data_IF_678658544771
#
_entry.id   IF_678658544771
#
_cell.length_a   1.000
_cell.length_b   1.000
_cell.length_c   1.000
_cell.angle_alpha   90.00
_cell.angle_beta   90.00
_cell.angle_gamma   90.00
#
_symmetry.space_group_name_H-M   'P 1'
#
loop_
_entity.id
_entity.type
_entity.pdbx_description
1 polymer ?
#
# COMPACT_ATOMS: atom_id res chain seq x y z
N UNK A 1 16.14 4.75 -28.49
CA UNK A 1 14.69 5.59 -28.30
C UNK A 1 14.91 5.58 -26.70
N UNK A 2 15.63 6.92 -26.15
CA UNK A 2 15.63 7.16 -24.39
C UNK A 2 14.35 7.23 -24.24
N UNK A 3 13.76 6.17 -23.30
CA UNK A 3 12.16 6.20 -22.88
C UNK A 3 12.14 7.25 -21.68
N UNK A 4 12.94 8.31 -21.45
CA UNK A 4 12.79 9.64 -20.71
C UNK A 4 11.93 10.45 -21.09
N UNK A 5 10.87 10.82 -20.96
CA UNK A 5 9.87 11.86 -20.73
C UNK A 5 8.46 11.43 -20.16
N UNK A 6 7.72 10.51 -20.02
CA UNK A 6 6.65 10.75 -19.71
C UNK A 6 5.79 10.83 -18.04
N UNK A 7 6.70 10.80 -17.40
CA UNK A 7 6.17 10.45 -15.70
C UNK A 7 6.75 12.14 -15.43
N UNK A 8 7.60 13.11 -15.56
CA UNK A 8 8.21 13.96 -15.14
C UNK A 8 8.28 15.45 -16.05
N UNK A 9 7.40 16.46 -15.24
CA UNK A 9 7.70 18.08 -16.20
C UNK A 9 8.88 18.60 -16.41
N UNK A 10 10.11 18.49 -14.85
CA UNK A 10 11.26 19.07 -15.07
C UNK A 10 12.18 18.12 -14.18
N UNK A 11 13.20 17.89 -13.88
CA UNK A 11 14.65 17.43 -13.08
C UNK A 11 15.39 18.57 -12.91
N UNK A 12 16.19 18.42 -11.76
CA UNK A 12 17.30 18.86 -11.13
C UNK A 12 18.33 18.45 -10.32
N UNK A 13 19.45 18.20 -10.89
CA UNK A 13 19.75 17.44 -9.70
C UNK A 13 20.47 18.45 -8.42
N UNK A 14 20.51 17.52 -7.34
CA UNK A 14 20.31 18.28 -5.80
C UNK A 14 21.79 17.09 -5.46
N UNK A 15 21.89 17.58 -4.02
CA UNK A 15 22.72 17.33 -3.30
C UNK A 15 22.21 17.03 -1.95
N UNK A 16 21.72 16.41 -1.21
CA UNK A 16 20.69 16.74 0.14
C UNK A 16 22.41 16.47 1.75
N UNK A 17 22.31 17.71 1.82
CA UNK A 17 23.12 17.65 3.29
C UNK A 17 22.69 17.61 4.70
N UNK A 18 23.04 16.49 5.17
CA UNK A 18 22.66 15.81 6.48
C UNK A 18 22.61 17.32 7.08
N UNK A 19 22.01 17.36 8.20
CA UNK A 19 21.77 18.51 9.61
C UNK A 19 22.43 18.10 10.23
N UNK A 20 23.11 17.91 10.96
CA UNK A 20 23.56 17.16 12.33
C UNK A 20 23.05 18.24 13.47
N UNK A 21 22.03 18.04 14.46
CA UNK A 21 21.49 19.13 15.43
C UNK A 21 22.71 18.76 16.59
N UNK A 22 23.55 19.78 16.84
CA UNK A 22 24.58 19.30 18.18
C UNK A 22 23.54 19.28 19.24
N UNK A 23 23.43 18.69 20.05
CA UNK A 23 22.65 18.69 21.22
C UNK A 23 21.66 17.38 21.78
N UNK A 24 21.28 16.85 20.98
CA UNK A 24 19.58 16.00 20.91
C UNK A 24 19.82 14.58 21.19
N UNK A 25 20.35 13.84 22.08
CA UNK A 25 20.46 12.28 22.30
C UNK A 25 19.12 11.88 21.25
N UNK A 26 19.11 11.32 20.53
CA UNK A 26 18.81 9.95 19.79
C UNK A 26 19.36 9.89 18.60
N UNK A 27 20.33 9.03 18.10
CA UNK A 27 21.03 9.43 16.98
C UNK A 27 20.21 8.89 15.68
N UNK A 28 19.24 8.15 15.94
CA UNK A 28 17.62 6.93 15.07
C UNK A 28 16.50 7.65 14.70
N UNK A 29 16.41 8.70 15.40
CA UNK A 29 14.70 8.93 15.18
C UNK A 29 14.28 10.18 14.53
N UNK A 30 15.05 10.96 14.59
CA UNK A 30 15.18 11.98 13.84
C UNK A 30 16.03 12.85 12.91
N UNK A 31 15.85 13.07 11.52
CA UNK A 31 17.13 13.31 10.45
C UNK A 31 16.27 14.87 10.08
N UNK A 32 17.14 15.54 9.59
CA UNK A 32 17.48 16.66 9.03
C UNK A 32 18.03 17.00 7.65
N UNK A 33 17.58 17.33 6.14
CA UNK A 33 18.27 17.71 5.46
C UNK A 33 18.08 18.93 4.77
N UNK A 34 18.97 19.65 4.44
CA UNK A 34 18.55 20.78 3.33
C UNK A 34 18.88 20.64 2.19
N UNK A 35 18.18 20.98 1.04
CA UNK A 35 17.73 20.49 -0.17
C UNK A 35 17.75 21.94 -0.85
N UNK A 36 18.38 21.91 -2.31
CA UNK A 36 18.68 23.21 -2.86
C UNK A 36 17.51 22.56 -4.38
N UNK A 37 16.18 23.18 -3.82
CA UNK A 37 15.00 23.15 -5.21
C UNK A 37 14.25 24.49 -5.54
N UNK A 38 14.94 24.28 -6.75
CA UNK A 38 14.26 25.32 -7.69
C UNK A 38 15.34 26.41 -7.33
N UNK A 39 16.51 26.64 -6.74
CA UNK A 39 17.05 27.63 -6.61
C UNK A 39 16.95 27.75 -4.95
N UNK A 40 16.06 27.84 -4.30
CA UNK A 40 15.74 28.16 -2.75
C UNK A 40 16.24 26.82 -2.35
N UNK A 41 16.88 27.17 -0.95
CA UNK A 41 16.96 26.21 0.28
C UNK A 41 15.81 26.27 0.86
N UNK A 42 15.69 24.76 1.35
CA UNK A 42 14.70 24.20 1.54
C UNK A 42 15.11 23.27 2.26
N UNK A 43 14.21 23.62 4.17
CA UNK A 43 14.75 22.17 5.26
C UNK A 43 13.72 21.47 5.73
N UNK A 44 14.34 20.12 5.68
CA UNK A 44 12.84 19.15 5.80
C UNK A 44 13.75 18.68 6.80
N UNK A 45 12.20 17.97 7.83
CA UNK A 45 12.55 17.74 9.15
C UNK A 45 11.73 15.91 9.02
N UNK A 46 12.48 15.60 9.20
CA UNK A 46 11.95 14.47 9.25
C UNK A 46 12.31 13.58 10.70
N UNK A 47 10.97 12.42 11.25
CA UNK A 47 10.74 11.61 11.98
C UNK A 47 10.60 10.26 11.67
N UNK A 48 11.73 9.30 11.99
CA UNK A 48 11.39 7.71 11.70
C UNK A 48 9.72 7.10 11.78
N UNK A 49 9.59 6.22 10.95
CA UNK A 49 8.15 5.38 11.13
C UNK A 49 7.79 3.92 11.18
N UNK A 50 8.04 3.66 12.24
CA UNK A 50 8.46 1.77 12.62
C UNK A 50 7.21 1.44 12.64
N UNK A 51 5.92 2.30 12.28
CA UNK A 51 4.63 1.78 12.73
C UNK A 51 3.60 1.07 11.16
N UNK A 52 4.34 1.04 10.07
CA UNK A 52 3.93 0.71 8.98
C UNK A 52 4.21 -0.29 8.74
N UNK A 53 4.93 -1.63 9.11
CA UNK A 53 5.02 -2.63 8.89
C UNK A 53 5.23 -3.55 9.93
N UNK A 54 4.60 -4.73 10.08
CA UNK A 54 4.50 -5.25 11.26
C UNK A 54 6.31 -6.14 11.29
N UNK A 55 6.89 -6.03 12.35
CA UNK A 55 8.21 -6.35 12.13
C UNK A 55 8.53 -7.83 11.79
N UNK A 56 9.09 -8.04 10.90
CA UNK A 56 9.81 -9.61 10.19
C UNK A 56 7.90 -10.32 9.33
N UNK A 57 7.61 -9.21 9.08
CA UNK A 57 6.17 -9.91 7.86
C UNK A 57 6.70 -10.75 6.61
N UNK A 58 6.29 -12.16 6.29
CA UNK A 58 6.78 -13.10 5.30
C UNK A 58 6.61 -12.65 4.27
N UNK A 59 7.72 -12.98 3.51
CA UNK A 59 7.92 -12.43 2.10
C UNK A 59 7.63 -13.88 1.44
N UNK A 60 6.83 -14.32 0.51
CA UNK A 60 7.09 -15.95 -0.32
C UNK A 60 7.25 -15.14 -1.35
N UNK A 61 8.13 -16.54 -1.96
CA UNK A 61 9.02 -16.24 -3.19
C UNK A 61 8.73 -17.92 -3.57
N UNK A 62 9.08 -18.17 -5.06
CA UNK A 62 9.40 -19.38 -5.27
C UNK A 62 10.76 -19.80 -6.39
N UNK A 63 11.16 -20.54 -5.87
CA UNK A 63 12.29 -21.37 -6.73
C UNK A 63 11.96 -22.62 -6.82
N UNK A 64 12.25 -22.47 -8.35
CA UNK A 64 12.15 -24.17 -8.81
C UNK A 64 10.98 -24.73 -8.78
N UNK A 65 9.54 -23.99 -8.93
CA UNK A 65 8.55 -24.37 -8.33
C UNK A 65 7.83 -24.66 -6.72
N UNK A 66 8.90 -25.03 -6.08
CA UNK A 66 8.91 -24.10 -4.95
C UNK A 66 8.76 -23.27 -4.09
N UNK A 67 7.83 -23.08 -3.46
CA UNK A 67 7.02 -22.21 -2.14
C UNK A 67 8.16 -21.81 -1.41
N UNK A 68 8.65 -20.91 -1.21
CA UNK A 68 9.65 -20.52 0.28
C UNK A 68 9.14 -19.39 0.80
N UNK A 69 9.18 -19.38 1.93
CA UNK A 69 9.30 -18.41 2.74
C UNK A 69 10.00 -17.81 3.60
N UNK A 70 10.64 -16.17 3.53
CA UNK A 70 11.42 -15.74 3.84
C UNK A 70 10.65 -14.50 4.74
N UNK A 71 11.58 -14.21 6.03
CA UNK A 71 11.44 -12.86 6.96
C UNK A 71 12.83 -12.12 6.83
N UNK A 72 12.96 -11.08 5.72
CA UNK A 72 13.87 -10.33 5.17
C UNK A 72 13.91 -9.28 6.00
N UNK A 73 15.20 -9.44 6.38
CA UNK A 73 15.62 -8.09 7.77
C UNK A 73 15.71 -6.92 7.24
N UNK A 74 14.84 -6.15 7.31
CA UNK A 74 13.99 -5.05 6.46
C UNK A 74 14.28 -3.96 7.82
N UNK A 75 15.34 -3.07 7.49
CA UNK A 75 15.99 -1.94 8.16
C UNK A 75 14.47 -0.66 8.60
N UNK A 76 13.63 -1.23 8.93
CA UNK A 76 12.46 -0.43 9.76
C UNK A 76 13.53 1.17 10.23
N UNK A 77 14.52 1.29 10.37
CA UNK A 77 14.89 2.95 10.66
C UNK A 77 15.23 3.65 9.61
N UNK A 78 14.34 3.44 8.22
CA UNK A 78 15.01 4.12 7.01
C UNK A 78 13.73 4.60 6.58
N UNK A 79 12.78 4.57 6.97
CA UNK A 79 11.41 4.88 6.19
C UNK A 79 10.96 6.31 7.63
N UNK A 80 10.77 7.55 6.93
CA UNK A 80 10.89 8.63 7.25
C UNK A 80 9.52 9.13 7.01
N UNK A 81 9.01 10.23 7.82
CA UNK A 81 7.33 11.38 6.90
C UNK A 81 8.34 12.52 7.71
N UNK A 82 7.50 13.61 7.52
CA UNK A 82 8.01 15.05 7.75
C UNK A 82 7.18 16.00 6.52
N UNK A 83 8.06 16.87 7.33
CA UNK A 83 7.83 18.66 6.32
C UNK A 83 9.04 19.76 6.22
N UNK A 84 8.34 20.28 5.52
CA UNK A 84 9.51 21.30 4.77
C UNK A 84 9.20 22.35 5.80
N UNK A 85 10.04 22.70 6.44
CA UNK A 85 10.40 24.05 7.47
C UNK A 85 10.04 25.45 6.41
N UNK A 86 8.87 26.15 7.56
CA UNK A 86 8.09 27.13 6.98
C UNK A 86 7.25 27.33 6.14
N UNK A 87 6.89 25.82 5.26
CA UNK A 87 5.71 25.95 4.53
C UNK A 87 4.50 24.67 5.22
N UNK A 88 3.73 25.66 5.33
CA UNK A 88 2.17 25.22 5.89
C UNK A 88 2.07 23.91 5.03
N UNK A 89 1.17 22.55 5.33
CA UNK A 89 0.54 21.76 4.77
C UNK A 89 1.64 21.25 3.96
N UNK A 90 2.84 21.13 3.83
CA UNK A 90 3.65 20.55 3.32
C UNK A 90 4.04 19.02 3.88
N UNK A 91 4.03 17.77 3.25
CA UNK A 91 4.46 16.49 3.79
C UNK A 91 5.45 16.04 2.84
N UNK A 92 6.59 15.21 3.58
CA UNK A 92 7.51 14.56 3.41
C UNK A 92 7.57 13.16 3.64
N UNK A 93 7.53 11.83 2.92
CA UNK A 93 7.82 10.82 2.87
C UNK A 93 9.09 10.08 2.19
N UNK A 94 10.40 9.42 3.09
CA UNK A 94 11.55 9.53 2.58
C UNK A 94 11.74 7.99 3.29
N UNK A 95 12.34 7.33 2.22
CA UNK A 95 12.94 6.02 2.74
C UNK A 95 14.44 6.36 2.34
N UNK A 96 15.68 6.13 3.55
CA UNK A 96 17.09 6.51 3.63
C UNK A 96 17.71 5.14 3.71
N UNK A 97 17.49 4.16 3.16
CA UNK A 97 18.25 2.84 3.53
C UNK A 97 19.24 2.99 2.17
N UNK A 98 19.19 3.15 0.76
CA UNK A 98 20.04 3.23 -0.23
C UNK A 98 20.29 4.86 -0.41
N UNK A 99 20.22 5.79 0.34
CA UNK A 99 20.02 7.41 -0.09
C UNK A 99 18.27 7.78 0.08
N UNK A 100 18.11 9.13 -0.42
CA UNK A 100 16.87 9.63 -0.34
C UNK A 100 16.16 8.97 -1.09
N UNK A 101 15.11 8.55 -1.22
CA UNK A 101 13.93 8.12 -2.59
C UNK A 101 13.02 7.68 -1.81
N UNK A 102 11.46 8.72 -2.45
CA UNK A 102 10.46 9.10 -1.90
C UNK A 102 10.06 10.36 -2.96
N UNK A 103 9.16 11.20 -2.10
CA UNK A 103 8.15 12.03 -2.21
C UNK A 103 8.24 13.36 -1.64
N UNK A 104 7.87 14.47 -2.40
CA UNK A 104 7.77 16.18 -0.93
C UNK A 104 6.65 16.18 -1.84
N UNK A 105 5.77 17.33 -0.89
CA UNK A 105 4.40 17.92 -1.42
C UNK A 105 4.53 18.91 -0.78
N UNK A 106 5.21 20.29 -1.35
CA UNK A 106 5.33 21.65 -1.45
C UNK A 106 4.11 22.32 -2.36
N UNK A 107 3.12 23.00 -1.44
CA UNK A 107 2.21 23.81 -1.78
C UNK A 107 1.38 23.29 -2.94
N UNK A 108 1.01 22.11 -2.70
CA UNK A 108 -0.10 21.26 -3.08
C UNK A 108 0.71 20.39 -4.27
N UNK A 109 2.07 20.58 -4.89
CA UNK A 109 3.16 20.60 -5.99
C UNK A 109 3.60 18.55 -5.14
N UNK A 110 3.36 17.78 -5.78
CA UNK A 110 4.65 16.40 -5.54
C UNK A 110 5.23 16.89 -6.21
N UNK A 111 6.69 16.40 -5.88
CA UNK A 111 8.27 15.96 -6.34
C UNK A 111 8.84 15.10 -5.95
N UNK A 112 9.39 14.10 -6.72
CA UNK A 112 10.00 12.73 -6.78
C UNK A 112 11.53 13.11 -6.36
N UNK A 113 11.88 12.33 -5.36
CA UNK A 113 13.41 12.28 -5.27
C UNK A 113 13.78 10.81 -5.23
N UNK A 114 14.87 10.76 -6.08
CA UNK A 114 15.52 9.47 -5.67
C UNK A 114 17.43 9.54 -6.15
N UNK A 115 17.76 8.22 -5.59
CA UNK A 115 19.44 8.44 -5.99
C UNK A 115 19.68 7.68 -7.37
N UNK A 116 21.24 8.51 -7.74
CA UNK A 116 21.36 8.55 -9.07
C UNK A 116 22.64 7.42 -9.16
N UNK A 117 22.36 6.41 -9.40
CA UNK A 117 22.79 5.04 -9.75
C UNK A 117 24.31 5.04 -9.57
N UNK A 118 24.78 6.31 -10.39
CA UNK A 118 26.82 6.26 -10.37
C UNK A 118 27.23 7.18 -9.92
N UNK A 119 26.41 7.71 -8.92
CA UNK A 119 26.81 9.36 -8.05
C UNK A 119 27.77 9.19 -7.15
N UNK A 120 28.86 9.90 -7.38
CA UNK A 120 30.36 9.63 -6.19
C UNK A 120 29.98 10.90 -5.19
N UNK A 121 29.13 11.39 -5.70
CA UNK A 121 28.59 12.78 -4.57
C UNK A 121 27.10 12.53 -3.59
N UNK A 122 26.89 11.87 -3.58
CA UNK A 122 25.55 11.61 -3.09
C UNK A 122 24.58 12.59 -3.58
N UNK A 123 24.25 12.31 -4.86
CA UNK A 123 23.91 13.19 -6.27
C UNK A 123 22.48 12.63 -6.15
N UNK A 124 21.14 13.22 -6.29
CA UNK A 124 19.85 12.81 -6.53
C UNK A 124 19.16 13.46 -7.85
N UNK A 125 18.09 12.46 -8.31
CA UNK A 125 17.55 13.38 -9.29
C UNK A 125 16.19 14.01 -8.31
N UNK A 126 15.58 15.13 -8.43
CA UNK A 126 14.98 15.67 -7.95
C UNK A 126 13.69 16.25 -9.22
N UNK A 127 12.45 15.69 -9.34
CA UNK A 127 11.85 15.94 -10.50
C UNK A 127 10.42 16.12 -9.95
N UNK A 128 9.82 17.47 -10.97
CA UNK A 128 8.38 17.47 -10.49
C UNK A 128 7.15 16.23 -11.23
N UNK A 129 6.80 15.75 -10.66
CA UNK A 129 5.45 14.89 -10.86
C UNK A 129 4.93 15.19 -12.01
N UNK A 130 4.61 14.83 -13.31
CA UNK A 130 3.48 15.53 -14.43
C UNK A 130 1.64 15.36 -13.50
N UNK A 131 1.22 16.83 -13.34
CA UNK A 131 0.05 17.01 -12.90
C UNK A 131 -1.26 16.24 -13.68
N UNK A 132 -1.14 15.43 -14.82
CA UNK A 132 -2.44 15.05 -15.87
C UNK A 132 -2.34 13.57 -15.98
N UNK A 133 -1.70 12.60 -15.25
CA UNK A 133 -2.30 10.64 -15.48
C UNK A 133 -3.43 10.48 -14.21
N UNK A 134 -4.35 10.41 -15.05
CA UNK A 134 -5.82 10.20 -14.58
C UNK A 134 -6.11 8.54 -14.37
N UNK A 135 -6.10 7.64 -13.35
CA UNK A 135 -6.52 6.57 -13.08
C UNK A 135 -7.80 6.15 -13.24
N UNK A 136 -8.81 5.25 -14.04
CA UNK A 136 -10.36 5.05 -13.60
C UNK A 136 -10.39 3.57 -12.87
N UNK A 137 -11.54 3.34 -12.14
CA UNK A 137 -12.29 2.21 -11.58
C UNK A 137 -14.09 2.03 -12.17
N UNK A 138 -13.55 0.66 -11.90
CA UNK A 138 -15.43 0.62 -12.70
C UNK A 138 -16.22 -0.42 -11.67
N UNK A 139 -15.61 -0.45 -10.44
CA UNK A 139 -16.12 -1.07 -9.22
C UNK A 139 -17.80 -0.10 -9.78
N UNK A 140 -18.66 -1.13 -9.47
CA UNK A 140 -20.48 -0.75 -9.92
C UNK A 140 -21.28 -1.09 -8.67
N UNK A 141 -21.60 0.11 -8.15
CA UNK A 141 -22.81 -0.78 -6.64
C UNK A 141 -23.91 -1.64 -7.08
N UNK A 142 -23.95 -1.49 -8.45
CA UNK A 142 -24.88 -2.83 -8.71
C UNK A 142 -24.12 -4.29 -9.29
N UNK A 143 -22.89 -4.47 -9.32
CA UNK A 143 -22.33 -5.35 -9.75
C UNK A 143 -20.85 -5.76 -8.60
N UNK A 144 -20.72 -4.98 -8.09
CA UNK A 144 -20.24 -5.85 -6.83
C UNK A 144 -21.11 -6.74 -5.99
N UNK A 145 -20.47 -8.03 -5.61
CA UNK A 145 -21.17 -8.91 -4.55
C UNK A 145 -21.04 -8.45 -3.34
N UNK A 146 -22.34 -7.83 -3.18
CA UNK A 146 -22.21 -7.22 -2.18
C UNK A 146 -22.76 -8.06 -1.25
N UNK A 147 -21.77 -8.43 -0.24
CA UNK A 147 -22.01 -8.61 0.94
C UNK A 147 -23.57 -8.57 2.11
N UNK A 148 -24.24 -9.27 1.67
CA UNK A 148 -25.78 -9.22 2.32
C UNK A 148 -25.99 -10.30 3.64
N UNK A 149 -25.20 -9.52 4.59
CA UNK A 149 -25.40 -10.06 5.85
C UNK A 149 -26.68 -10.55 5.95
N UNK A 150 -27.63 -11.39 5.70
CA UNK A 150 -29.10 -11.79 6.38
C UNK A 150 -29.24 -12.19 7.65
N UNK A 151 -28.74 -11.02 8.49
CA UNK A 151 -29.18 -11.27 10.27
C UNK A 151 -29.72 -9.88 10.81
N UNK A 152 -30.87 -9.13 9.84
CA UNK A 152 -31.43 -8.48 10.54
C UNK A 152 -31.53 -9.09 12.14
N UNK A 153 -30.88 -8.83 13.00
CA UNK A 153 -31.25 -8.36 14.21
C UNK A 153 -31.48 -6.59 14.23
N UNK A 154 -32.68 -6.11 14.55
CA UNK A 154 -33.60 -5.00 14.29
C UNK A 154 -32.01 -3.99 14.78
N UNK A 155 -32.42 -2.97 13.83
CA UNK A 155 -31.48 -2.25 13.75
C UNK A 155 -31.79 -0.69 14.89
N UNK A 156 -31.40 -1.62 16.40
CA UNK A 156 -31.45 -0.07 17.37
C UNK A 156 -30.93 1.09 16.43
N UNK A 157 -30.96 2.38 16.16
CA UNK A 157 -30.57 3.47 16.28
C UNK A 157 -29.84 3.92 17.52
N UNK A 158 -28.59 4.44 17.56
CA UNK A 158 -28.03 4.73 18.29
C UNK A 158 -28.52 5.80 19.63
N UNK A 159 -29.05 5.83 20.24
CA UNK A 159 -29.68 6.90 21.12
C UNK A 159 -28.87 7.91 21.57
N UNK A 160 -27.31 7.63 21.24
CA UNK A 160 -26.50 8.72 21.77
C UNK A 160 -25.45 9.11 20.54
N UNK A 161 -24.94 10.43 20.75
CA UNK A 161 -23.81 10.97 20.12
C UNK A 161 -22.17 10.01 20.25
N UNK A 162 -22.57 9.75 21.84
CA UNK A 162 -21.65 8.85 22.08
C UNK A 162 -20.47 7.59 21.45
N UNK A 163 -21.60 6.88 20.80
CA UNK A 163 -21.16 5.55 19.97
C UNK A 163 -20.10 6.21 18.26
N UNK A 164 -20.93 7.56 17.83
CA UNK A 164 -20.50 8.24 17.07
C UNK A 164 -18.88 8.84 17.62
N UNK A 165 -18.25 9.13 18.64
CA UNK A 165 -17.13 9.71 18.84
C UNK A 165 -16.45 8.52 19.35
N UNK A 166 -16.68 7.46 19.88
CA UNK A 166 -15.89 6.05 19.82
C UNK A 166 -15.26 5.31 18.97
N UNK A 167 -16.25 5.64 17.85
CA UNK A 167 -15.28 4.72 16.34
C UNK A 167 -14.19 5.71 16.10
N UNK A 168 -14.33 6.78 15.91
CA UNK A 168 -13.78 8.43 15.00
C UNK A 168 -12.37 8.29 16.24
N UNK A 169 -12.55 8.29 17.78
CA UNK A 169 -11.51 8.64 18.40
C UNK A 169 -10.41 7.25 18.53
N UNK A 170 -10.28 6.46 17.79
CA UNK A 170 -9.42 5.19 17.54
C UNK A 170 -8.81 4.93 16.10
N UNK A 171 -7.73 4.78 15.88
CA UNK A 171 -7.04 5.13 14.57
C UNK A 171 -7.47 3.27 14.21
N UNK A 172 -7.89 3.36 12.68
CA UNK A 172 -8.15 1.62 12.24
C UNK A 172 -6.92 1.53 11.78
N UNK A 173 -6.73 0.22 12.01
CA UNK A 173 -5.50 -0.36 11.38
C UNK A 173 -5.63 -1.64 10.59
N UNK A 174 -5.23 -0.94 9.23
CA UNK A 174 -5.68 -2.05 7.71
C UNK A 174 -4.24 -3.67 7.85
N UNK A 175 -4.55 -4.57 8.05
CA UNK A 175 -3.44 -5.94 7.93
C UNK A 175 -3.15 -6.13 6.21
N UNK A 176 -2.86 -5.49 5.59
CA UNK A 176 -2.87 -6.14 4.38
C UNK A 176 -1.96 -6.67 3.78
N UNK A 177 -2.31 -7.58 2.79
CA UNK A 177 -1.29 -8.76 2.54
C UNK A 177 -0.73 -8.41 0.80
N UNK A 178 -0.29 -8.20 0.32
CA UNK A 178 0.03 -7.56 -1.18
C UNK A 178 0.42 -8.76 -1.91
N UNK A 179 -0.37 -9.17 -2.94
CA UNK A 179 0.51 -9.95 -3.85
C UNK A 179 0.85 -9.32 -5.29
N UNK A 180 2.20 -9.66 -5.44
CA UNK A 180 2.74 -9.22 -7.00
C UNK A 180 2.90 -10.02 -8.21
N UNK A 181 2.17 -9.86 -9.05
CA UNK A 181 2.24 -10.60 -10.18
C UNK A 181 3.20 -11.09 -10.76
N UNK A 182 3.80 -11.71 -11.87
CA UNK A 182 4.91 -12.36 -12.61
C UNK A 182 5.55 -11.31 -13.07
N UNK A 183 4.56 -10.44 -14.38
CA UNK A 183 5.12 -9.21 -14.77
C UNK A 183 5.05 -8.48 -14.02
N UNK A 184 4.76 -7.68 -12.97
CA UNK A 184 4.71 -6.94 -12.10
C UNK A 184 6.62 -6.92 -11.58
N UNK A 185 6.66 -8.35 -11.35
CA UNK A 185 8.06 -8.37 -10.70
C UNK A 185 9.28 -8.17 -11.31
N UNK A 186 9.32 -8.91 -12.56
CA UNK A 186 9.80 -8.54 -14.35
C UNK A 186 10.31 -7.29 -14.12
N UNK A 187 8.68 -6.64 -14.25
CA UNK A 187 9.64 -5.01 -14.60
C UNK A 187 10.16 -4.72 -13.32
N UNK A 188 10.08 -4.93 -12.37
CA UNK A 188 10.80 -4.34 -11.20
C UNK A 188 12.43 -4.97 -11.49
N UNK A 189 13.17 -6.04 -12.43
CA UNK A 189 13.70 -6.18 -12.71
C UNK A 189 14.40 -7.53 -12.06
N UNK A 190 13.49 -8.16 -12.05
CA UNK A 190 13.05 -9.76 -11.29
C UNK A 190 13.91 -9.94 -10.08
N UNK A 191 14.06 -9.30 -9.21
CA UNK A 191 14.30 -8.74 -7.79
C UNK A 191 13.61 -8.74 -6.70
N UNK A 192 13.59 -10.35 -6.16
CA UNK A 192 12.58 -10.03 -4.88
C UNK A 192 13.05 -9.02 -4.02
N UNK A 193 14.27 -8.69 -3.36
CA UNK A 193 14.47 -7.56 -2.67
C UNK A 193 14.24 -5.82 -3.07
N UNK A 194 14.39 -5.66 -4.27
CA UNK A 194 13.95 -4.49 -4.73
C UNK A 194 11.98 -4.35 -4.86
N UNK A 195 11.71 -5.43 -4.72
CA UNK A 195 10.23 -5.69 -4.73
C UNK A 195 10.16 -5.17 -3.65
N UNK A 196 9.78 -5.89 -2.84
CA UNK A 196 9.49 -5.68 -1.39
C UNK A 196 10.19 -4.74 -1.19
N UNK A 197 11.37 -3.68 -1.21
CA UNK A 197 10.94 -2.03 -0.96
C UNK A 197 10.24 -1.28 -2.03
N UNK A 198 9.85 -1.58 -3.12
CA UNK A 198 8.53 -0.76 -3.89
C UNK A 198 7.75 -1.04 -3.12
N UNK A 199 6.87 -2.12 -2.71
CA UNK A 199 5.76 -2.09 -2.39
C UNK A 199 5.62 -1.57 -0.74
N UNK A 200 6.33 -1.66 0.17
CA UNK A 200 6.81 -0.96 1.33
C UNK A 200 6.46 0.57 0.70
N UNK A 201 7.70 1.00 0.12
CA UNK A 201 7.27 2.45 -0.22
C UNK A 201 5.75 3.03 -1.20
N UNK A 202 5.61 2.16 -1.52
CA UNK A 202 3.95 2.24 -1.54
C UNK A 202 3.18 2.22 -0.75
N UNK A 203 3.16 1.55 0.33
CA UNK A 203 2.04 1.35 1.87
C UNK A 203 2.56 2.39 2.79
N UNK A 204 4.04 3.22 2.26
CA UNK A 204 3.47 4.50 3.18
C UNK A 204 3.15 5.65 2.63
N UNK A 205 3.08 5.42 1.21
CA UNK A 205 2.49 6.95 0.76
C UNK A 205 1.00 6.14 0.51
N UNK A 206 0.57 5.11 0.33
CA UNK A 206 -1.15 4.66 0.74
C UNK A 206 -1.33 5.40 1.96
N UNK A 207 -0.22 5.28 3.34
CA UNK A 207 -1.18 6.52 4.48
C UNK A 207 -1.10 7.29 4.58
N UNK A 208 -0.80 8.00 3.60
CA UNK A 208 -0.96 9.95 3.37
C UNK A 208 -2.46 9.88 3.38
N UNK A 209 -3.23 9.28 2.22
CA UNK A 209 -4.56 9.33 1.94
C UNK A 209 -5.11 8.40 2.79
N UNK A 210 -5.26 6.90 3.64
CA UNK A 210 -5.92 6.61 4.09
C UNK A 210 -6.16 7.36 5.61
N UNK A 211 -5.35 7.94 6.01
CA UNK A 211 -5.47 9.18 7.15
C UNK A 211 -6.25 10.02 6.89
N UNK A 212 -6.64 10.26 6.26
CA UNK A 212 -8.25 11.03 5.91
C UNK A 212 -9.19 10.38 6.41
N UNK A 213 -9.61 9.22 6.47
CA UNK A 213 -10.46 8.48 7.20
C UNK A 213 -10.25 8.21 8.50
N UNK A 214 -9.19 8.53 9.10
CA UNK A 214 -8.48 7.74 10.45
C UNK A 214 -8.33 6.24 10.35
N UNK A 215 -7.49 5.56 9.39
CA UNK A 215 -7.07 5.21 9.03
C UNK A 215 -5.49 4.05 8.45
N UNK A 216 -4.92 3.49 9.00
CA UNK A 216 -3.05 3.21 8.79
C UNK A 216 -3.13 1.70 7.96
N UNK A 217 -2.76 1.58 7.23
CA UNK A 217 -2.45 0.43 6.31
C UNK A 217 -1.03 0.06 6.71
N UNK A 218 -1.11 -1.44 7.16
CA UNK A 218 0.12 -2.31 7.83
C UNK A 218 0.08 -3.27 6.63
N UNK A 219 1.56 -3.38 6.14
CA UNK A 219 1.90 -4.93 5.41
C UNK A 219 2.02 -5.59 6.29
N UNK A 220 0.90 -6.93 6.32
CA UNK A 220 1.05 -8.15 6.72
C UNK A 220 1.57 -9.17 6.76
N UNK A 221 1.99 -9.50 4.96
CA UNK A 221 2.67 -9.71 4.28
C UNK A 221 3.00 -9.92 2.51
N UNK A 222 3.26 -10.45 2.08
CA UNK A 222 3.67 -10.10 0.35
C UNK A 222 3.90 -11.87 -0.05
N UNK A 223 3.19 -11.90 -0.98
CA UNK A 223 3.79 -12.87 -1.73
C UNK A 223 4.08 -12.23 -3.54
N UNK A 224 5.35 -13.08 -3.95
CA UNK A 224 5.67 -12.90 -4.99
C UNK A 224 5.57 -13.92 -6.19
N UNK A 225 5.09 -13.86 -7.17
CA UNK A 225 4.86 -14.52 -8.18
C UNK A 225 6.21 -14.96 -9.25
N UNK A 226 7.21 -15.07 -8.36
CA UNK A 226 8.66 -15.26 -9.28
C UNK A 226 8.74 -15.76 -10.52
N UNK A 227 7.83 -16.71 -10.54
CA UNK A 227 8.08 -18.17 -12.01
C UNK A 227 7.24 -18.04 -12.94
N UNK A 228 6.30 -17.39 -12.50
CA UNK A 228 4.94 -17.12 -13.12
C UNK A 228 3.47 -17.14 -12.37
N UNK A 229 2.10 -16.52 -12.79
CA UNK A 229 1.59 -16.39 -12.10
C UNK A 229 0.50 -17.50 -11.94
N UNK A 230 0.05 -17.44 -10.77
CA UNK A 230 -0.93 -18.87 -10.02
C UNK A 230 -2.32 -18.79 -10.55
N UNK A 231 -2.41 -17.82 -10.62
CA UNK A 231 -4.12 -17.86 -11.47
C UNK A 231 -4.18 -17.09 -13.02
N UNK A 232 -5.41 -17.19 -13.87
CA UNK A 232 -5.30 -16.48 -14.93
C UNK A 232 -5.14 -15.48 -14.90
N UNK A 233 -4.37 -13.91 -15.33
CA UNK A 233 -4.51 -12.73 -14.99
C UNK A 233 -4.66 -12.04 -16.09
N UNK A 234 -6.01 -11.89 -16.80
CA UNK A 234 -6.40 -11.27 -17.85
C UNK A 234 -6.53 -9.72 -17.92
N UNK A 235 -6.73 -8.77 -19.18
CA UNK A 235 -6.58 -7.67 -19.21
C UNK A 235 -7.92 -7.06 -18.96
N UNK A 236 -8.93 -8.15 -18.43
CA UNK A 236 -10.22 -7.45 -17.59
C UNK A 236 -9.81 -7.76 -16.50
N UNK A 237 -9.56 -6.42 -15.58
CA UNK A 237 -9.66 -6.78 -14.15
C UNK A 237 -10.69 -7.19 -13.46
N UNK A 238 -11.88 -7.58 -13.84
CA UNK A 238 -12.93 -8.04 -13.08
C UNK A 238 -13.08 -9.58 -12.80
N UNK A 239 -12.59 -10.16 -14.15
CA UNK A 239 -12.05 -11.93 -14.15
C UNK A 239 -11.06 -12.00 -12.88
N UNK A 240 -9.74 -10.81 -13.28
CA UNK A 240 -8.72 -11.04 -12.59
C UNK A 240 -9.08 -10.86 -10.79
N UNK A 241 -10.10 -10.26 -11.03
CA UNK A 241 -10.63 -9.71 -9.48
C UNK A 241 -11.15 -11.16 -8.80
N UNK A 242 -11.63 -12.01 -9.18
CA UNK A 242 -12.69 -13.43 -9.09
C UNK A 242 -11.67 -14.40 -8.88
N UNK A 243 -10.84 -14.15 -9.46
CA UNK A 243 -9.45 -15.67 -9.94
C UNK A 243 -8.88 -15.31 -8.51
N UNK A 244 -8.35 -14.50 -8.23
CA UNK A 244 -7.16 -13.78 -7.52
C UNK A 244 -8.19 -13.98 -6.00
N UNK A 245 -9.46 -13.83 -5.72
CA UNK A 245 -10.17 -13.58 -4.40
C UNK A 245 -10.60 -15.60 -4.04
N UNK A 246 -10.77 -16.14 -5.27
CA UNK A 246 -10.91 -17.44 -5.34
C UNK A 246 -9.30 -18.14 -4.79
N UNK A 247 -8.03 -17.74 -5.49
CA UNK A 247 -7.30 -18.51 -4.60
C UNK A 247 -6.48 -17.86 -3.51
N UNK A 248 -7.36 -16.60 -2.82
CA UNK A 248 -6.95 -16.17 -1.43
C UNK A 248 -7.78 -17.72 -0.64
N UNK A 249 -8.56 -17.42 -0.89
CA UNK A 249 -9.80 -18.10 0.06
C UNK A 249 -9.22 -19.86 0.34
N UNK A 250 -8.75 -20.10 -0.64
CA UNK A 250 -8.25 -21.89 -0.85
C UNK A 250 -6.60 -22.13 -0.55
N UNK A 251 -5.65 -20.80 -0.65
CA UNK A 251 -4.30 -20.88 -0.78
C UNK A 251 -3.91 -19.76 0.62
N UNK A 252 -4.32 -18.59 0.34
CA UNK A 252 -3.47 -17.19 1.03
C UNK A 252 -4.10 -17.81 2.59
N UNK A 253 -5.85 -17.78 3.20
CA UNK A 253 -6.03 -17.66 4.00
C UNK A 253 -5.14 -18.58 4.72
N UNK A 254 -5.25 -19.68 4.51
CA UNK A 254 -4.40 -20.67 5.43
C UNK A 254 -2.85 -20.61 5.88
N UNK A 255 -2.17 -19.38 4.86
CA UNK A 255 -0.64 -19.32 5.50
C UNK A 255 -0.52 -17.91 6.54
N UNK A 256 -1.51 -17.21 6.27
CA UNK A 256 -1.56 -15.56 6.70
C UNK A 256 -2.94 -15.17 7.02
N UNK A 257 -2.99 -14.68 8.56
CA UNK A 257 -4.04 -13.91 8.43
C UNK A 257 -4.20 -12.51 8.35
N UNK A 258 -5.13 -11.87 7.29
CA UNK A 258 -4.83 -10.46 7.03
C UNK A 258 -6.29 -9.89 6.88
N UNK A 259 -6.68 -8.65 6.86
CA UNK A 259 -8.12 -8.29 6.58
C UNK A 259 -8.43 -7.60 5.55
N UNK A 260 -7.50 -7.74 4.59
CA UNK A 260 -7.63 -7.67 2.93
C UNK A 260 -6.33 -8.45 2.17
N UNK A 261 -6.19 -8.07 0.82
CA UNK A 261 -5.39 -8.91 0.17
C UNK A 261 -5.74 -8.25 -1.21
N UNK A 262 -4.64 -7.59 -1.75
CA UNK A 262 -4.48 -6.56 -2.72
C UNK A 262 -3.05 -7.02 -3.70
N UNK A 263 -3.84 -7.30 -5.14
CA UNK A 263 -2.98 -8.02 -6.29
C UNK A 263 -2.41 -6.61 -7.31
N UNK A 264 -1.06 -6.38 -7.10
CA UNK A 264 -0.77 -5.45 -8.38
C UNK A 264 -0.36 -6.33 -9.61
N UNK A 265 -0.85 -5.92 -10.35
CA UNK A 265 -0.25 -6.67 -11.54
C UNK A 265 0.21 -5.16 -12.93
N UNK A 266 1.09 -6.22 -13.51
CA UNK A 266 2.11 -5.45 -14.28
C UNK A 266 1.43 -4.84 -15.76
N UNK A 267 0.74 -5.33 -16.32
CA UNK A 267 0.08 -5.54 -17.92
C UNK A 267 -0.72 -3.94 -17.38
N UNK A 268 -1.19 -3.60 -19.02
CA UNK A 268 -1.78 -2.31 -19.18
C UNK A 268 -3.26 -3.04 -19.27
N UNK A 269 -4.35 -2.70 -18.36
CA UNK A 269 -5.65 -3.25 -18.42
C UNK A 269 -6.34 -2.78 -19.83
N UNK A 270 -7.64 -3.56 -20.26
CA UNK A 270 -8.42 -3.17 -21.27
C UNK A 270 -9.39 -1.93 -20.96
N UNK A 271 -9.74 -1.37 -19.97
CA UNK A 271 -10.39 -0.19 -19.56
C UNK A 271 -9.88 0.42 -18.50
N UNK A 272 -10.02 0.09 -17.09
CA UNK A 272 -10.12 0.00 -16.52
C UNK A 272 -8.56 0.06 -15.20
N UNK A 273 -8.14 0.93 -14.22
CA UNK A 273 -6.87 0.01 -13.97
C UNK A 273 -6.95 -0.11 -12.43
N UNK A 274 -8.20 -0.51 -11.71
CA UNK A 274 -8.72 -1.06 -10.54
C UNK A 274 -10.05 -1.13 -10.43
N UNK A 275 -9.81 -2.56 -9.34
CA UNK A 275 -11.39 -3.21 -9.09
C UNK A 275 -11.08 -3.81 -7.79
N UNK A 276 -12.21 -3.34 -6.76
CA UNK A 276 -12.64 -4.31 -5.84
C UNK A 276 -13.55 -4.67 -5.85
N UNK A 277 -14.09 -5.54 -4.32
CA UNK A 277 -14.95 -5.95 -3.45
C UNK A 277 -15.53 -5.02 -2.87
N UNK A 278 -16.92 -4.61 -3.03
CA UNK A 278 -17.07 -3.45 -1.80
C UNK A 278 -17.88 -4.25 -0.44
N UNK A 279 -17.49 -3.79 0.69
CA UNK A 279 -17.25 -3.69 2.19
C UNK A 279 -17.00 -5.38 2.03
N UNK A 280 -15.73 -5.43 1.52
CA UNK A 280 -14.62 -6.54 1.61
C UNK A 280 -14.00 -6.69 2.86
N UNK A 281 -13.57 -5.74 3.04
CA UNK A 281 -12.28 -5.72 4.59
C UNK A 281 -13.11 -6.47 5.27
N UNK A 282 -12.30 -7.46 6.27
CA UNK A 282 -12.75 -8.54 7.51
C UNK A 282 -12.57 -9.43 6.78
N UNK A 283 -13.48 -9.64 5.84
CA UNK A 283 -14.44 -10.78 4.94
C UNK A 283 -13.48 -11.78 4.60
N UNK A 284 -13.90 -13.14 4.77
CA UNK A 284 -13.32 -14.34 4.67
C UNK A 284 -13.78 -14.66 2.86
N UNK A 285 -14.39 -14.30 2.57
CA UNK A 285 -15.31 -14.21 1.33
C UNK A 285 -14.70 -13.46 0.17
N UNK A 286 -14.67 -11.98 0.44
CA UNK A 286 -14.63 -10.85 -0.38
C UNK A 286 -13.41 -10.31 -0.17
N UNK A 287 -12.67 -9.96 0.84
CA UNK A 287 -11.58 -9.17 1.06
C UNK A 287 -10.27 -8.76 0.21
N UNK A 288 -10.51 -8.67 -1.02
CA UNK A 288 -9.88 -8.66 -2.37
C UNK A 288 -9.82 -7.76 -3.22
N UNK A 289 -8.67 -6.89 -3.43
CA UNK A 289 -8.74 -6.16 -4.72
C UNK A 289 -7.84 -6.17 -5.51
N UNK A 290 -7.56 -5.29 -6.88
CA UNK A 290 -6.43 -5.73 -7.84
C UNK A 290 -6.48 -4.37 -8.79
N UNK A 291 -4.99 -4.03 -8.60
CA UNK A 291 -5.03 -2.62 -9.28
C UNK A 291 -3.74 -2.97 -10.40
N UNK A 292 -3.91 -2.58 -11.50
CA UNK A 292 -2.87 -2.52 -12.68
C UNK A 292 -1.91 -1.09 -12.51
N UNK A 293 -0.80 -1.47 -12.46
CA UNK A 293 0.57 -0.69 -12.05
C UNK A 293 1.77 -0.97 -13.48
N UNK A 294 0.88 -0.24 -14.56
CA UNK A 294 1.88 0.11 -15.72
C UNK A 294 2.48 1.43 -15.87
N UNK A 295 2.29 2.41 -15.44
CA UNK A 295 2.77 3.48 -15.51
C UNK A 295 4.05 4.07 -14.49
N UNK A 296 4.78 3.65 -13.70
CA UNK A 296 5.34 3.49 -12.55
C UNK A 296 5.34 4.88 -11.71
N UNK A 297 4.26 5.50 -11.62
CA UNK A 297 4.03 6.79 -10.86
C UNK A 297 3.27 6.23 -9.42
N UNK A 298 4.21 6.47 -8.59
CA UNK A 298 4.25 5.83 -7.57
C UNK A 298 3.19 6.20 -6.30
N UNK A 299 3.08 7.76 -6.51
CA UNK A 299 1.86 8.22 -6.00
C UNK A 299 0.95 8.23 -6.39
N UNK A 300 0.49 8.25 -7.54
CA UNK A 300 -0.65 8.12 -8.60
C UNK A 300 -1.16 6.29 -8.48
N UNK A 301 -0.33 5.17 -8.13
CA UNK A 301 -0.87 4.00 -7.63
C UNK A 301 -0.87 4.21 -6.41
N UNK A 302 -0.34 4.50 -5.31
CA UNK A 302 -0.97 4.47 -3.63
C UNK A 302 -2.20 5.12 -3.82
N UNK A 303 -2.39 6.44 -4.37
CA UNK A 303 -4.01 6.59 -4.67
C UNK A 303 -5.18 5.71 -4.85
N UNK A 304 -4.33 5.08 -5.95
CA UNK A 304 -5.33 4.33 -6.89
C UNK A 304 -5.54 2.96 -5.88
N UNK A 305 -4.84 2.53 -5.19
CA UNK A 305 -4.56 1.74 -3.80
C UNK A 305 -5.28 1.85 -2.93
N UNK A 306 -5.78 2.99 -2.24
CA UNK A 306 -6.27 3.66 -1.49
C UNK A 306 -8.06 4.01 -1.76
N UNK A 307 -7.71 3.88 -2.99
CA UNK A 307 -9.52 3.66 -3.71
C UNK A 307 -9.84 2.50 -3.73
N UNK A 308 -9.16 1.64 -4.10
CA UNK A 308 -9.67 0.29 -4.19
C UNK A 308 -10.13 -0.25 -2.84
N UNK A 309 -9.09 0.24 -1.78
CA UNK A 309 -9.26 -0.64 -0.02
C UNK A 309 -10.30 0.76 0.61
N UNK A 310 -10.94 1.75 -0.50
CA UNK A 310 -11.52 2.66 0.03
C UNK A 310 -12.98 1.63 -0.29
N UNK A 311 -13.34 0.71 -1.41
CA UNK A 311 -14.45 -0.03 -1.78
C UNK A 311 -14.66 -1.28 -0.80
N UNK A 312 -13.32 -1.78 -0.02
CA UNK A 312 -13.21 -3.07 0.43
C UNK A 312 -13.48 -2.43 1.95
N UNK A 313 -13.09 -1.13 2.63
CA UNK A 313 -14.11 -1.03 3.82
C UNK A 313 -15.69 -0.09 3.42
N UNK A 314 -16.15 -0.11 2.66
CA UNK A 314 -17.58 -0.14 2.34
C UNK A 314 -17.71 1.82 1.88
N UNK A 315 -17.00 2.23 0.83
CA UNK A 315 -17.17 3.18 0.76
C UNK A 315 -17.61 2.89 -0.88
N UNK A 316 -18.40 4.07 -1.18
CA UNK A 316 -18.80 3.92 -2.85
C UNK A 316 -18.23 4.89 -3.01
N UNK A 317 -18.50 4.78 -4.93
CA UNK A 317 -18.33 6.35 -5.66
C UNK A 317 -18.75 7.45 -5.29
N UNK A 318 -18.12 8.73 -5.49
CA UNK A 318 -18.59 10.12 -4.87
C UNK A 318 -19.74 10.66 -6.32
N UNK A 319 -20.91 11.14 -5.56
CA UNK A 319 -21.83 11.63 -6.63
C UNK A 319 -21.56 13.45 -6.52
N UNK A 320 -22.23 13.83 -7.17
CA UNK A 320 -22.25 15.23 -7.78
C UNK A 320 -22.27 16.19 -6.43
N UNK A 321 -22.89 15.71 -5.11
CA UNK A 321 -23.14 16.44 -3.90
C UNK A 321 -22.12 16.54 -2.72
N UNK A 322 -21.39 15.46 -3.25
CA UNK A 322 -19.94 15.13 -2.15
C UNK A 322 -18.71 15.78 -2.39
N UNK A 323 -18.48 16.45 -1.42
CA UNK A 323 -17.19 17.93 -1.28
C UNK A 323 -16.15 17.10 -0.24
N UNK A 324 -14.68 17.28 -0.95
CA UNK A 324 -13.53 17.00 -0.43
C UNK A 324 -12.43 18.00 -0.36
N UNK A 325 -13.28 19.27 0.56
CA UNK A 325 -12.53 20.15 0.57
C UNK A 325 -12.12 21.08 -0.70
N UNK A 326 -10.20 21.68 -0.48
CA UNK A 326 -10.49 22.44 -1.99
C UNK A 326 -9.90 21.62 -2.71
N UNK A 327 -9.72 20.29 -3.18
CA UNK A 327 -9.20 19.18 -3.98
C UNK A 327 -10.09 18.84 -5.17
N UNK A 328 -9.33 19.14 -6.46
CA UNK A 328 -10.26 19.00 -8.22
C UNK A 328 -11.17 17.75 -7.60
N UNK A 329 -10.83 16.90 -7.31
CA UNK A 329 -11.03 15.23 -7.40
C UNK A 329 -11.44 15.05 -6.10
N UNK A 330 -12.16 13.84 -5.83
CA UNK A 330 -12.53 13.42 -4.31
C UNK A 330 -11.65 12.17 -5.09
N UNK A 331 -11.25 11.90 -3.92
CA UNK A 331 -10.37 9.95 -4.35
C UNK A 331 -11.17 9.08 -4.32
N UNK A 332 -12.43 8.79 -3.83
CA UNK A 332 -13.39 8.01 -4.36
C UNK A 332 -14.43 8.61 -6.09
N UNK A 333 -14.32 9.10 -5.81
CA UNK A 333 -14.22 9.50 -7.59
C UNK A 333 -14.31 8.50 -8.95
N UNK A 334 -14.27 8.66 -10.01
CA UNK A 334 -14.59 7.66 -11.26
C UNK A 334 -12.95 7.79 -11.60
N UNK A 335 -12.49 8.95 -11.66
CA UNK A 335 -11.18 9.38 -12.04
C UNK A 335 -10.37 9.65 -10.86
N UNK A 336 -9.73 9.49 -11.03
CA UNK A 336 -8.46 9.47 -9.67
C UNK A 336 -7.17 10.28 -10.02
N UNK A 337 -6.96 10.91 -8.94
CA UNK A 337 -5.56 12.05 -8.97
C UNK A 337 -5.03 11.76 -7.76
N UNK A 338 -3.58 12.25 -8.18
CA UNK A 338 -2.91 12.54 -7.07
C UNK A 338 -3.04 13.53 -5.88
N UNK A 339 -3.58 14.58 -6.08
CA UNK A 339 -3.92 15.31 -5.24
C UNK A 339 -5.46 15.12 -4.59
N UNK A 340 -6.02 13.94 -5.13
CA UNK A 340 -7.28 13.31 -4.55
C UNK A 340 -7.52 13.54 -2.98
N UNK A 341 -8.67 13.49 -2.31
CA UNK A 341 -8.98 13.39 -0.92
C UNK A 341 -10.20 12.83 -0.82
N UNK A 342 -10.01 12.24 0.31
CA UNK A 342 -11.97 11.76 0.59
C UNK A 342 -12.64 12.80 0.94
N UNK A 343 -14.06 12.60 0.44
CA UNK A 343 -15.12 13.08 0.94
C UNK A 343 -15.74 12.88 2.18
N UNK A 344 -16.72 14.42 2.40
CA UNK A 344 -17.63 13.48 3.14
C UNK A 344 -18.24 12.52 3.18
N UNK A 345 -19.21 11.79 2.26
CA UNK A 345 -20.17 11.02 1.54
C UNK A 345 -18.96 9.99 2.04
N UNK A 346 -17.50 9.75 1.84
CA UNK A 346 -16.66 8.93 1.52
C UNK A 346 -16.91 8.25 3.35
N UNK A 347 -16.44 9.50 4.06
CA UNK A 347 -16.81 9.51 5.56
C UNK A 347 -17.75 8.64 6.48
N UNK A 348 -18.84 9.21 6.06
CA UNK A 348 -20.40 8.61 6.07
C UNK A 348 -20.69 7.14 5.77
N UNK A 349 -20.20 6.86 4.31
CA UNK A 349 -20.08 5.40 4.04
C UNK A 349 -19.08 4.33 4.91
N UNK A 350 -18.08 5.03 5.10
CA UNK A 350 -16.94 4.24 6.43
C UNK A 350 -17.57 4.43 8.13
N UNK A 351 -18.09 5.14 8.19
CA UNK A 351 -18.73 5.09 9.66
C UNK A 351 -20.11 4.07 9.55
N UNK A 352 -21.06 4.22 8.32
CA UNK A 352 -22.22 2.91 8.36
C UNK A 352 -21.23 1.53 8.30
N UNK A 353 -20.52 1.39 7.45
CA UNK A 353 -19.36 0.00 7.45
C UNK A 353 -18.99 -0.68 9.06
N UNK A 354 -18.85 0.45 10.01
CA UNK A 354 -18.17 -0.22 11.22
C UNK A 354 -19.10 0.15 11.77
N UNK A 355 -20.36 0.70 11.84
CA UNK A 355 -21.64 0.72 12.23
C UNK A 355 -22.58 -0.73 12.06
N UNK A 356 -21.92 -1.11 10.65
CA UNK A 356 -22.74 -2.93 10.75
C UNK A 356 -21.58 -3.54 11.12
N UNK A 357 -20.90 -3.46 11.83
CA UNK A 357 -19.85 -4.50 12.61
C UNK A 357 -18.81 -5.06 11.29
N UNK A 358 -19.03 -4.33 10.53
CA UNK A 358 -18.36 -5.41 9.29
C UNK A 358 -16.82 -5.03 9.47
N UNK A 359 -16.78 -3.50 10.26
CA UNK A 359 -14.79 -3.60 10.45
C UNK A 359 -13.87 -4.14 11.65
N UNK A 360 -14.83 -5.21 12.30
CA UNK A 360 -14.49 -5.68 13.56
C UNK A 360 -12.83 -6.34 13.64
N UNK A 361 -12.34 -6.20 12.74
CA UNK A 361 -10.82 -6.86 12.23
C UNK A 361 -9.99 -5.51 12.77
N UNK A 362 -10.49 -4.29 12.19
CA UNK A 362 -10.03 -2.87 12.02
C UNK A 362 -9.19 -2.51 13.52
N UNK A 363 -9.94 -2.72 14.50
CA UNK A 363 -9.84 -2.20 15.78
C UNK A 363 -8.55 -3.09 16.54
N UNK A 364 -7.60 -4.07 15.78
CA UNK A 364 -5.96 -4.62 16.16
C UNK A 364 -5.70 -3.57 16.14
N UNK A 365 -4.72 -3.23 16.31
CA UNK A 365 -2.96 -2.44 16.10
C UNK A 365 -2.54 -3.78 15.59
N UNK A 366 -1.57 -3.80 14.76
CA UNK A 366 -0.86 -5.19 14.38
C UNK A 366 0.39 -5.15 15.76
N UNK A 367 0.47 -6.10 16.35
CA UNK A 367 1.50 -6.04 17.48
C UNK A 367 2.79 -6.41 16.60
N UNK A 368 4.07 -5.98 17.14
CA UNK A 368 4.98 -6.78 16.79
C UNK A 368 5.26 -8.30 17.12
N UNK A 369 5.24 -8.94 16.42
CA UNK A 369 5.57 -10.49 16.56
C UNK A 369 6.99 -10.71 17.46
N UNK A 370 7.25 -10.09 18.33
CA UNK A 370 8.46 -9.95 19.26
C UNK A 370 9.51 -11.01 19.21
N UNK A 371 10.72 -11.23 18.02
CA UNK A 371 11.55 -12.14 17.92
C UNK A 371 10.53 -13.81 18.02
N UNK A 372 9.47 -13.89 17.95
CA UNK A 372 9.00 -15.32 18.24
C UNK A 372 9.46 -15.98 16.86
N UNK A 373 10.91 -16.59 16.70
CA UNK A 373 10.89 -18.03 15.64
C UNK A 373 9.72 -17.97 15.25
N UNK A 374 9.48 -18.41 14.18
CA UNK A 374 8.23 -19.30 13.62
C UNK A 374 8.30 -20.29 13.95
N UNK A 375 7.70 -21.39 14.71
CA UNK A 375 7.50 -22.55 14.50
C UNK A 375 7.19 -23.07 12.99
N UNK A 376 8.50 -23.50 12.43
CA UNK A 376 8.28 -24.07 11.23
C UNK A 376 7.61 -25.28 11.22
N UNK A 377 6.78 -25.23 10.21
CA UNK A 377 5.43 -25.66 10.15
C UNK A 377 5.36 -27.01 9.33
N UNK A 378 6.42 -27.82 9.38
CA UNK A 378 6.80 -28.81 8.23
C UNK A 378 5.72 -29.67 8.09
N UNK A 379 5.42 -30.38 6.48
CA UNK A 379 3.98 -30.93 6.02
C UNK A 379 3.27 -29.44 5.40
N UNK A 380 3.45 -28.47 5.16
CA UNK A 380 2.28 -27.41 4.96
C UNK A 380 2.44 -26.90 3.08
N UNK A 381 3.75 -27.62 2.42
CA UNK A 381 4.08 -27.31 1.38
C UNK A 381 4.85 -25.89 1.27
N UNK A 382 5.13 -25.62 2.07
CA UNK A 382 6.17 -23.81 2.66
C UNK A 382 7.52 -24.40 3.18
N UNK A 383 8.52 -24.13 2.27
CA UNK A 383 9.78 -24.38 2.82
C UNK A 383 10.00 -22.87 3.76
N UNK A 384 10.31 -23.27 4.80
CA UNK A 384 10.70 -22.35 5.95
C UNK A 384 12.00 -22.38 6.44
N UNK A 385 13.17 -21.78 6.74
CA UNK A 385 14.59 -21.23 6.55
C UNK A 385 15.13 -22.56 6.97
N UNK A 386 14.63 -23.32 7.99
CA UNK A 386 15.46 -24.44 8.56
C UNK A 386 14.98 -25.82 8.30
N UNK A 387 14.41 -25.69 7.01
CA UNK A 387 13.80 -26.66 6.13
C UNK A 387 15.07 -27.38 4.57
N UNK A 388 15.16 -28.67 4.91
CA UNK A 388 15.84 -29.09 3.03
C UNK A 388 14.13 -29.18 2.62
N UNK A 389 13.36 -29.35 3.10
CA UNK A 389 12.19 -29.95 2.53
C UNK A 389 11.11 -29.45 2.79
N UNK A 390 9.80 -28.68 2.17
CA UNK A 390 8.21 -29.08 2.33
C UNK A 390 7.41 -29.79 1.25
N UNK A 391 7.22 -31.44 1.37
CA UNK A 391 6.12 -31.42 0.38
C UNK A 391 4.50 -31.48 0.59
N UNK A 392 4.36 -30.92 1.60
CA UNK A 392 2.86 -30.75 2.20
C UNK A 392 2.29 -32.29 2.43
N UNK A 393 0.75 -32.42 2.61
CA UNK A 393 0.33 -33.48 3.28
C UNK A 393 0.60 -34.53 2.25
N UNK A 394 0.69 -34.65 1.05
CA UNK A 394 0.65 -35.12 0.06
C UNK A 394 1.95 -35.65 -0.49
N UNK A 395 2.72 -36.17 0.41
CA UNK A 395 4.43 -36.48 -0.30
C UNK A 395 4.75 -37.21 -0.63
N UNK A 396 4.01 -38.43 -0.71
CA UNK A 396 3.73 -40.08 -1.24
C UNK A 396 4.20 -40.21 -2.74
N UNK A 397 4.52 -38.71 -3.94
CA UNK A 397 4.72 -38.52 -4.68
C UNK A 397 6.33 -37.86 -5.03
N UNK A 398 7.00 -37.82 -3.31
CA UNK A 398 7.73 -37.00 -3.89
C UNK A 398 8.94 -37.48 -4.15
N UNK A 399 9.92 -37.63 -5.36
CA UNK A 399 10.90 -39.01 -5.53
C UNK A 399 12.33 -38.53 -4.96
N UNK A 400 12.49 -37.91 -3.82
CA UNK A 400 13.34 -37.19 -3.01
C UNK A 400 12.97 -37.52 -1.43
#
# INVERSE_FOLDING_TARGET
CDPGSVYYSSYETVIPKGLTVKGREDPGEKASYMLLMQGQKQVIHLKVKRDYFVNNFPVFSYHNGVLGQETPFISHDCHYEGYIEGVPGSFVSLNTCSGLRGILIKEGKPYGIEPMDTSKRFEHVLYTMAHQARVSCSVTSKGSQVVSTSRQQGSRKPRSPQALSSFWSHTKYVEMFVVVNNQRFQMWGSNVNETVQRVMDITALANIFSREINTEVVLAGMEIWTEGDLIEVPADLRVTLRNFNSWRQEQLLHRVKHDVAHMIVGHHPEEDVGQAFLNGACSRGFAAAVEAFHHEDVLLFAALMVHELGHNLGIQHDHSACICKDKRFCLMHENITKDSGFSNCSSDHFYQFLREHKGACLFNKPRPKGRLRRQATCGNGVLDYNEECDCGPDCGNNPC
#
